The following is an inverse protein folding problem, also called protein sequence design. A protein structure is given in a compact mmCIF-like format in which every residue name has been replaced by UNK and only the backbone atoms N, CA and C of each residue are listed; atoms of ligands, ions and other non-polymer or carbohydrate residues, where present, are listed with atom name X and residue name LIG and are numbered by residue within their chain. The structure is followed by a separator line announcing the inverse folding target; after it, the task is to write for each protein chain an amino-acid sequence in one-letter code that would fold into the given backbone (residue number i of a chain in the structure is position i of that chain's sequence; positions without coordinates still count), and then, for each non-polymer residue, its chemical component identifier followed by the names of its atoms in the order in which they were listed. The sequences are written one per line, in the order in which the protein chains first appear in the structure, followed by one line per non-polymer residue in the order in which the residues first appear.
data_IF_281103439407
#
_entry.id   IF_281103439407
#
_cell.length_a   1.000
_cell.length_b   1.000
_cell.length_c   1.000
_cell.angle_alpha   90.00
_cell.angle_beta   90.00
_cell.angle_gamma   90.00
#
_symmetry.space_group_name_H-M   'P 1'
#
loop_
_entity.id
_entity.type
_entity.pdbx_description
1 polymer ?
#
# COMPACT_ATOMS: atom_id res chain seq x y z
N UNK A 1 -8.36 6.18 20.39
CA UNK A 1 -8.82 4.64 20.82
C UNK A 1 -9.46 4.59 19.07
N UNK A 2 -8.08 4.16 18.01
CA UNK A 2 -8.26 3.30 16.96
C UNK A 2 -7.32 1.80 17.53
N UNK A 3 -8.24 0.62 17.68
CA UNK A 3 -7.37 -0.84 18.07
C UNK A 3 -6.32 -0.49 17.54
N UNK A 4 -4.89 -0.72 18.37
CA UNK A 4 -3.39 -1.08 17.86
C UNK A 4 -4.00 -2.69 17.89
N UNK A 5 -2.60 -2.78 16.98
CA UNK A 5 -2.34 -4.39 16.99
C UNK A 5 -3.16 -5.75 16.49
N UNK A 6 -2.66 -5.65 15.18
CA UNK A 6 -2.15 -7.25 14.67
C UNK A 6 -0.89 -7.19 14.16
N UNK A 7 0.18 -6.68 14.40
CA UNK A 7 1.47 -7.36 14.00
C UNK A 7 1.83 -8.71 14.80
N UNK A 8 2.08 -9.96 13.67
CA UNK A 8 2.93 -10.63 13.96
C UNK A 8 3.17 -10.95 15.27
N UNK A 9 2.88 -12.21 15.90
CA UNK A 9 3.38 -13.63 16.55
C UNK A 9 2.46 -14.98 16.67
N UNK A 10 3.24 -15.77 16.77
CA UNK A 10 3.23 -16.97 17.06
C UNK A 10 2.64 -18.04 16.49
N UNK A 11 2.58 -18.70 15.58
CA UNK A 11 2.41 -20.15 15.32
C UNK A 11 3.73 -20.51 16.72
N UNK A 12 2.75 -21.03 17.28
CA UNK A 12 3.13 -22.35 18.47
C UNK A 12 1.66 -22.73 19.20
N UNK A 13 0.99 -23.95 18.91
CA UNK A 13 0.37 -24.17 19.56
C UNK A 13 0.52 -26.31 19.33
N UNK A 14 0.78 -26.55 20.81
CA UNK A 14 1.72 -28.45 20.27
C UNK A 14 -0.18 -28.91 20.58
N UNK A 15 -0.05 -30.29 19.96
CA UNK A 15 -1.34 -31.09 20.27
C UNK A 15 -1.18 -31.41 21.39
N UNK A 16 -2.45 -31.49 21.85
CA UNK A 16 -3.38 -32.92 22.30
C UNK A 16 -4.40 -33.11 22.93
N UNK A 17 -5.62 -33.72 22.20
CA UNK A 17 -5.94 -34.68 22.60
C UNK A 17 -7.31 -34.60 23.79
N UNK A 18 -8.42 -34.03 23.76
CA UNK A 18 -9.48 -34.93 24.51
C UNK A 18 -10.82 -34.91 24.04
N UNK A 19 -11.22 -36.61 23.81
CA UNK A 19 -12.03 -37.17 22.95
C UNK A 19 -13.34 -36.78 23.70
N UNK A 20 -14.46 -36.29 23.05
CA UNK A 20 -15.94 -36.15 23.28
C UNK A 20 -16.82 -35.98 21.74
N UNK A 21 -17.61 -37.32 21.87
CA UNK A 21 -18.61 -37.67 20.81
C UNK A 21 -19.61 -36.86 20.41
N UNK A 22 -19.56 -37.33 19.08
CA UNK A 22 -20.25 -36.80 18.15
C UNK A 22 -21.73 -35.97 18.17
N UNK A 23 -21.83 -34.81 18.06
CA UNK A 23 -22.94 -34.04 17.44
C UNK A 23 -22.84 -33.48 16.17
N UNK A 24 -23.37 -33.77 15.00
CA UNK A 24 -23.53 -33.69 13.48
C UNK A 24 -24.89 -33.03 13.82
N UNK A 25 -24.09 -31.06 13.36
CA UNK A 25 -24.78 -30.04 12.64
C UNK A 25 -23.79 -29.27 13.49
N UNK A 26 -23.04 -28.67 12.56
CA UNK A 26 -22.24 -27.17 12.63
C UNK A 26 -21.56 -27.12 11.19
N UNK A 27 -22.36 -26.89 10.10
CA UNK A 27 -20.95 -26.28 8.90
C UNK A 27 -22.16 -25.87 8.23
N UNK A 28 -22.87 -24.87 8.20
CA UNK A 28 -23.87 -24.10 7.42
C UNK A 28 -23.81 -22.77 7.92
N UNK A 29 -23.21 -22.23 9.15
CA UNK A 29 -22.95 -21.05 9.16
C UNK A 29 -21.87 -19.48 9.03
N UNK A 30 -20.73 -19.97 8.77
CA UNK A 30 -19.93 -19.85 8.68
C UNK A 30 -19.67 -18.38 7.33
N UNK A 31 -20.11 -19.08 6.31
CA UNK A 31 -20.83 -17.69 5.01
C UNK A 31 -21.42 -16.37 6.04
N UNK A 32 -21.91 -16.03 6.86
CA UNK A 32 -22.83 -15.22 7.02
C UNK A 32 -21.95 -14.35 8.19
N UNK A 33 -20.80 -14.93 9.01
CA UNK A 33 -20.73 -14.08 10.22
C UNK A 33 -18.95 -13.84 9.20
N UNK A 34 -18.60 -14.18 8.30
CA UNK A 34 -17.39 -13.36 7.54
C UNK A 34 -18.19 -12.53 7.01
N UNK A 35 -19.52 -12.31 5.99
CA UNK A 35 -20.28 -11.64 5.37
C UNK A 35 -20.54 -10.67 6.71
N UNK A 36 -20.90 -10.45 7.56
CA UNK A 36 -21.20 -9.80 8.69
C UNK A 36 -19.73 -8.94 9.34
N UNK A 37 -18.35 -9.80 9.91
CA UNK A 37 -17.31 -9.36 9.92
C UNK A 37 -17.03 -8.09 8.80
N UNK A 38 -17.39 -8.83 7.58
CA UNK A 38 -16.94 -7.72 6.21
C UNK A 38 -17.92 -6.58 6.20
N UNK A 39 -19.22 -6.55 7.23
CA UNK A 39 -20.19 -5.52 7.39
C UNK A 39 -19.98 -4.83 8.75
N UNK A 40 -19.40 -5.03 9.69
CA UNK A 40 -19.00 -4.07 10.87
C UNK A 40 -19.44 -2.75 10.62
N UNK A 41 -19.86 -1.56 10.93
CA UNK A 41 -19.91 -0.23 10.61
C UNK A 41 -18.29 0.19 10.65
N UNK A 42 -17.74 -0.23 11.91
CA UNK A 42 -16.23 0.31 11.85
C UNK A 42 -15.35 -0.03 11.36
N UNK A 43 -15.58 -1.30 10.32
CA UNK A 43 -14.42 -1.87 9.59
C UNK A 43 -14.81 -0.98 8.41
N UNK A 44 -15.94 -0.78 7.88
CA UNK A 44 -16.04 0.50 6.68
C UNK A 44 -15.95 1.61 7.00
N UNK A 45 -15.86 1.90 8.50
CA UNK A 45 -15.32 3.55 8.48
C UNK A 45 -13.53 3.51 8.62
N UNK A 46 -12.91 2.71 9.41
CA UNK A 46 -11.46 2.24 8.70
C UNK A 46 -10.81 2.37 7.98
N UNK A 47 -11.62 1.15 6.47
CA UNK A 47 -11.16 1.71 5.26
C UNK A 47 -11.65 2.89 4.29
N UNK A 48 -12.39 3.50 4.52
CA UNK A 48 -12.67 4.96 4.07
C UNK A 48 -11.98 5.88 4.57
N UNK A 49 -11.49 6.00 5.55
CA UNK A 49 -10.04 6.57 6.43
C UNK A 49 -8.85 6.27 6.31
N UNK A 50 -8.48 4.85 5.81
CA UNK A 50 -7.63 4.73 5.43
C UNK A 50 -7.60 5.15 3.45
N UNK A 51 -8.52 4.44 2.70
CA UNK A 51 -8.76 5.41 1.69
C UNK A 51 -8.64 6.96 1.47
N UNK A 52 -9.25 7.67 2.45
CA UNK A 52 -8.79 8.99 2.33
C UNK A 52 -7.37 9.50 2.45
N UNK A 53 -6.61 8.63 3.43
CA UNK A 53 -5.31 9.32 3.72
C UNK A 53 -4.34 8.46 2.50
N UNK A 54 -4.53 8.04 1.88
CA UNK A 54 -4.02 7.06 0.97
C UNK A 54 -4.09 8.31 -0.12
N UNK A 55 -4.80 8.87 -0.20
CA UNK A 55 -5.69 10.07 -1.04
C UNK A 55 -4.51 11.36 -0.99
N UNK A 56 -4.60 11.28 0.18
CA UNK A 56 -3.90 12.76 0.74
C UNK A 56 -2.46 12.65 0.18
N UNK A 57 -2.08 11.16 0.39
CA UNK A 57 -0.84 10.95 0.38
C UNK A 57 0.04 11.02 -1.51
N UNK A 58 -0.98 10.64 -2.18
CA UNK A 58 -1.01 11.14 -3.59
C UNK A 58 -0.88 12.30 -3.84
N UNK A 59 -0.92 12.82 -3.38
CA UNK A 59 -2.06 14.58 -3.79
C UNK A 59 -0.94 15.27 -3.35
N UNK A 60 -0.11 14.66 -1.91
CA UNK A 60 0.76 15.62 -1.30
C UNK A 60 2.24 15.48 -2.12
N UNK A 61 2.88 13.97 -2.31
CA UNK A 61 3.62 13.72 -3.20
C UNK A 61 3.84 14.47 -4.80
N UNK A 62 2.29 14.38 -5.39
CA UNK A 62 2.02 14.85 -6.76
C UNK A 62 2.26 16.70 -6.60
N UNK A 63 2.36 17.13 -5.80
CA UNK A 63 2.40 18.76 -5.06
C UNK A 63 3.76 18.98 -4.75
N UNK A 64 4.68 17.74 -4.56
CA UNK A 64 6.02 18.39 -4.25
C UNK A 64 7.18 18.65 -5.53
N UNK A 65 7.98 19.57 -5.28
CA UNK A 65 8.80 20.15 -6.48
C UNK A 65 9.31 19.03 -7.05
N UNK A 66 9.86 18.06 -6.08
CA UNK A 66 10.75 16.89 -7.39
C UNK A 66 9.84 15.77 -7.71
N UNK A 67 8.04 15.95 -7.68
CA UNK A 67 7.44 15.34 -8.35
C UNK A 67 7.11 15.55 -9.97
N UNK A 68 7.97 16.08 -10.46
CA UNK A 68 7.74 16.38 -11.93
C UNK A 68 8.11 15.02 -13.23
N UNK A 69 9.22 14.20 -12.75
CA UNK A 69 9.25 12.89 -13.71
C UNK A 69 8.27 12.18 -13.17
N UNK A 70 7.26 12.07 -12.08
CA UNK A 70 6.94 10.67 -11.84
C UNK A 70 5.58 11.13 -11.56
N UNK A 71 5.25 12.72 -12.15
CA UNK A 71 3.41 12.63 -12.59
C UNK A 71 2.62 11.93 -13.18
N UNK A 72 3.19 11.56 -14.46
CA UNK A 72 2.87 10.78 -15.49
C UNK A 72 3.57 9.49 -15.52
N UNK A 73 2.76 8.32 -16.53
CA UNK A 73 3.91 7.62 -17.17
C UNK A 73 5.13 7.66 -17.95
N UNK A 74 6.36 7.13 -18.08
CA UNK A 74 6.89 7.46 -18.88
C UNK A 74 6.91 7.21 -20.16
N UNK A 75 7.35 8.07 -21.24
CA UNK A 75 6.95 8.30 -22.14
C UNK A 75 8.03 7.79 -23.04
N UNK A 76 7.84 6.28 -23.87
CA UNK A 76 8.72 5.69 -24.38
C UNK A 76 9.45 6.58 -25.68
N UNK A 77 8.86 7.53 -26.34
CA UNK A 77 9.41 7.96 -27.26
C UNK A 77 10.64 9.00 -26.73
N UNK A 78 10.78 9.12 -25.15
CA UNK A 78 11.35 10.03 -24.29
C UNK A 78 12.82 8.70 -23.97
N UNK A 79 12.24 7.29 -23.54
CA UNK A 79 12.65 6.35 -22.68
C UNK A 79 12.56 5.24 -23.85
N UNK A 80 12.68 5.10 -25.06
CA UNK A 80 12.68 3.53 -25.68
C UNK A 80 12.96 2.24 -24.87
N UNK A 81 14.02 2.42 -24.22
CA UNK A 81 14.34 0.89 -23.61
C UNK A 81 13.50 0.80 -21.88
N UNK A 82 12.86 1.75 -21.89
CA UNK A 82 12.11 1.77 -20.84
C UNK A 82 11.62 0.36 -20.13
N UNK A 83 10.60 -0.12 -20.72
CA UNK A 83 9.95 -0.66 -21.09
C UNK A 83 10.32 -1.72 -21.12
N UNK A 84 11.41 -2.39 -21.22
CA UNK A 84 12.51 -3.44 -21.74
C UNK A 84 13.04 -3.58 -20.20
N UNK A 85 13.63 -2.76 -19.89
CA UNK A 85 14.54 -3.09 -18.72
C UNK A 85 13.72 -2.60 -17.37
N UNK A 86 12.29 -2.07 -17.34
CA UNK A 86 11.61 -1.79 -15.66
C UNK A 86 10.17 -3.03 -15.83
N UNK A 87 10.56 -3.73 -15.23
CA UNK A 87 9.52 -5.11 -15.31
C UNK A 87 8.03 -4.27 -14.61
N UNK A 88 7.95 -3.71 -13.65
CA UNK A 88 6.58 -3.32 -12.77
C UNK A 88 6.65 -1.71 -13.30
N UNK A 89 6.49 -1.12 -13.73
CA UNK A 89 6.24 0.24 -14.17
C UNK A 89 5.27 1.00 -13.09
N UNK A 90 5.53 2.54 -12.21
CA UNK A 90 4.48 2.77 -11.47
C UNK A 90 4.79 4.54 -11.94
N UNK A 91 3.84 5.12 -11.75
CA UNK A 91 3.73 6.64 -11.58
C UNK A 91 2.66 7.28 -10.73
N UNK A 92 2.89 8.43 -10.61
CA UNK A 92 1.91 9.16 -9.54
C UNK A 92 0.43 9.41 -10.13
N UNK A 93 0.45 9.26 -11.30
CA UNK A 93 -1.31 8.88 -11.98
C UNK A 93 -1.65 7.44 -11.75
N UNK A 94 -1.05 6.82 -12.01
CA UNK A 94 -0.92 5.44 -12.20
C UNK A 94 -1.65 4.62 -10.71
N UNK A 95 -0.44 5.35 -9.90
CA UNK A 95 -0.93 5.08 -8.46
C UNK A 95 -2.31 5.94 -7.88
N UNK A 96 -2.67 7.06 -8.30
CA UNK A 96 -3.85 7.61 -7.92
C UNK A 96 -5.10 7.20 -8.43
N UNK A 97 -4.80 6.29 -9.57
CA UNK A 97 -5.96 5.50 -10.28
C UNK A 97 -6.09 4.32 -9.47
N UNK A 98 -5.10 3.72 -9.41
CA UNK A 98 -5.47 2.32 -7.88
C UNK A 98 -5.67 2.55 -6.70
N UNK A 99 -5.71 4.18 -5.89
CA UNK A 99 -6.12 4.66 -4.57
C UNK A 99 -7.67 4.24 -5.54
N UNK A 100 -7.86 5.29 -6.19
CA UNK A 100 -9.48 5.65 -6.29
C UNK A 100 -10.41 4.42 -7.11
N UNK A 101 -9.94 2.91 -7.41
CA UNK A 101 -10.48 2.19 -7.92
C UNK A 101 -10.71 1.45 -6.75
N UNK A 102 -9.85 1.18 -5.38
CA UNK A 102 -9.67 0.27 -4.53
C UNK A 102 -8.93 -0.85 -4.85
N UNK A 103 -7.71 -0.79 -5.75
CA UNK A 103 -6.74 -1.55 -5.37
C UNK A 103 -6.22 -2.42 -4.65
N UNK A 104 -5.78 -1.26 -3.49
CA UNK A 104 -4.98 -1.46 -1.89
C UNK A 104 -6.02 -1.55 -1.07
N UNK A 105 -5.82 -3.06 -0.55
CA UNK A 105 -6.45 -3.69 0.29
C UNK A 105 -5.80 -3.42 1.42
N UNK A 106 -4.64 -3.84 1.34
CA UNK A 106 -3.79 -3.40 2.72
C UNK A 106 -2.72 -2.30 2.34
N UNK A 107 -2.33 -1.39 3.36
CA UNK A 107 -1.35 -0.08 3.42
C UNK A 107 0.01 -0.72 2.45
N UNK A 108 0.63 -1.79 2.92
CA UNK A 108 1.55 -2.36 2.56
C UNK A 108 1.94 -2.60 0.15
N UNK A 109 0.49 -2.45 0.19
CA UNK A 109 0.37 -2.80 -1.25
C UNK A 109 0.63 -1.38 -1.65
N UNK A 110 -0.11 -0.45 -1.15
CA UNK A 110 0.35 0.83 -1.18
C UNK A 110 1.71 1.68 -0.97
N UNK A 111 2.44 1.11 0.11
CA UNK A 111 3.68 1.61 0.10
C UNK A 111 4.69 1.10 -0.81
N UNK A 112 4.38 -0.27 -1.79
CA UNK A 112 5.18 -1.17 -2.66
C UNK A 112 5.29 -0.35 -3.81
N UNK A 113 3.61 -0.29 -4.15
CA UNK A 113 3.25 0.57 -5.62
C UNK A 113 4.26 2.08 -5.29
N UNK A 114 4.27 2.98 -4.24
CA UNK A 114 4.93 4.25 -3.89
C UNK A 114 5.95 4.08 -3.90
N UNK A 115 6.96 3.04 -3.57
CA UNK A 115 8.46 2.93 -3.28
C UNK A 115 8.84 2.13 -4.95
N UNK A 116 7.90 1.80 -5.57
CA UNK A 116 8.42 1.72 -7.02
C UNK A 116 8.70 2.62 -7.81
N UNK A 117 8.16 3.27 -7.86
CA UNK A 117 8.30 4.80 -8.70
C UNK A 117 9.49 5.51 -8.36
N UNK A 118 10.28 5.31 -7.13
CA UNK A 118 11.80 6.01 -6.63
C UNK A 118 13.07 4.79 -7.35
N UNK A 119 12.46 3.51 -6.87
CA UNK A 119 13.05 2.41 -7.19
C UNK A 119 13.65 2.39 -8.89
N UNK A 120 12.26 1.98 -9.46
CA UNK A 120 12.76 1.82 -10.96
C UNK A 120 13.20 3.66 -11.21
N UNK A 121 12.92 4.59 -10.59
CA UNK A 121 13.74 5.64 -11.48
C UNK A 121 15.25 5.43 -11.46
N UNK A 122 15.40 5.06 -10.14
CA UNK A 122 17.41 4.95 -9.82
C UNK A 122 17.89 3.20 -10.46
N UNK A 123 17.10 2.38 -10.48
CA UNK A 123 17.29 1.14 -11.38
C UNK A 123 17.36 1.70 -12.62
N UNK A 124 16.79 2.65 -13.87
CA UNK A 124 16.93 3.37 -15.03
C UNK A 124 17.90 4.18 -15.32
N UNK A 125 18.09 4.81 -14.64
CA UNK A 125 19.16 6.32 -14.43
C UNK A 125 20.45 6.76 -13.75
N UNK A 126 21.09 6.52 -14.03
CA UNK A 126 22.48 6.62 -13.06
C UNK A 126 22.43 7.51 -12.14
N UNK A 127 23.15 7.81 -11.47
CA UNK A 127 23.32 8.62 -10.08
C UNK A 127 23.11 9.57 -9.39
N UNK A 128 24.11 9.95 -10.89
CA UNK A 128 24.93 11.55 -11.03
C UNK A 128 23.58 12.25 -12.16
N UNK A 129 22.40 11.88 -12.21
CA UNK A 129 21.50 12.08 -13.18
C UNK A 129 20.62 12.94 -12.26
N UNK A 130 20.02 14.26 -12.96
CA UNK A 130 18.83 14.62 -12.18
C UNK A 130 17.63 13.82 -11.93
N UNK A 131 17.22 12.83 -12.33
CA UNK A 131 15.76 11.99 -12.03
C UNK A 131 16.38 11.37 -11.18
N UNK A 132 17.38 10.92 -10.83
CA UNK A 132 17.93 10.00 -10.06
C UNK A 132 17.77 10.76 -8.33
N UNK A 133 18.38 11.91 -8.39
CA UNK A 133 18.05 13.14 -7.16
C UNK A 133 16.96 13.09 -6.94
N UNK A 134 15.55 13.78 -7.95
CA UNK A 134 14.61 13.78 -7.45
C UNK A 134 14.14 12.31 -7.17
N UNK A 135 14.14 11.38 -7.45
CA UNK A 135 13.65 10.02 -6.74
C UNK A 135 14.00 9.96 -5.40
N UNK A 136 15.30 10.89 -4.88
CA UNK A 136 15.56 10.71 -3.63
C UNK A 136 15.43 11.38 -2.75
N UNK A 137 14.62 13.17 -2.97
CA UNK A 137 14.27 14.09 -2.77
C UNK A 137 12.63 13.31 -2.15
N UNK A 138 12.26 12.77 -3.74
CA UNK A 138 10.20 12.29 -3.56
C UNK A 138 9.93 11.22 -1.94
N UNK A 139 11.29 10.00 -2.06
CA UNK A 139 11.24 9.31 -1.01
C UNK A 139 11.36 9.90 0.17
N UNK A 140 12.13 10.67 0.08
CA UNK A 140 12.39 11.33 1.80
C UNK A 140 11.20 11.96 2.11
N UNK A 141 10.71 12.88 1.29
CA UNK A 141 9.45 13.16 1.62
C UNK A 141 8.06 12.24 1.79
N UNK A 142 8.50 11.54 1.11
CA UNK A 142 7.29 10.49 1.54
C UNK A 142 7.23 9.49 2.78
N UNK A 143 8.85 9.38 3.15
CA UNK A 143 9.14 8.63 4.37
C UNK A 143 8.52 9.62 5.51
N UNK A 144 8.66 11.03 5.62
CA UNK A 144 8.41 11.72 6.66
C UNK A 144 7.29 11.98 6.81
N UNK A 145 5.85 11.61 5.67
CA UNK A 145 4.89 11.53 5.66
C UNK A 145 4.44 10.47 5.96
N UNK A 146 4.82 9.04 5.99
CA UNK A 146 4.66 8.06 6.83
C UNK A 146 4.96 7.88 7.86
N UNK A 147 6.28 8.79 8.59
CA UNK A 147 6.48 8.85 10.09
C UNK A 147 5.58 9.63 10.63
N UNK A 148 5.15 10.74 10.43
CA UNK A 148 4.05 11.84 10.77
C UNK A 148 2.78 10.92 10.84
N UNK A 149 1.88 10.04 10.46
CA UNK A 149 0.84 9.93 9.88
C UNK A 149 1.04 8.68 11.19
N UNK A 150 1.99 8.00 11.61
CA UNK A 150 2.53 7.14 12.78
C UNK A 150 2.16 7.72 14.01
N UNK A 151 2.89 8.54 14.01
CA UNK A 151 3.01 9.64 15.47
C UNK A 151 1.40 10.05 15.73
N UNK A 152 0.57 10.37 14.87
CA UNK A 152 -0.42 10.68 15.17
C UNK A 152 -1.65 9.68 15.72
N UNK A 153 -1.08 7.95 15.49
CA UNK A 153 -1.64 7.38 15.79
C UNK A 153 -2.11 6.87 17.35
N UNK A 154 -0.68 7.52 18.26
CA UNK A 154 -0.57 7.17 19.33
C UNK A 154 -0.90 7.65 20.25
#
# INVERSE_FOLDING_TARGET
MICGDASLHLFSVQHASTHVSNVSKLTVHLPLLLLLLLSSSSGRKCEKRLLAWMKGIVQDLRNHEAAWPFKEPVNPDIAPDYYQVVEEPMDLKTLGRNVNDNKYIRLEEFVADCTKIFDNCRFYNEEDTLYYSEANRLQEYFERRMSEARAHVR
#
